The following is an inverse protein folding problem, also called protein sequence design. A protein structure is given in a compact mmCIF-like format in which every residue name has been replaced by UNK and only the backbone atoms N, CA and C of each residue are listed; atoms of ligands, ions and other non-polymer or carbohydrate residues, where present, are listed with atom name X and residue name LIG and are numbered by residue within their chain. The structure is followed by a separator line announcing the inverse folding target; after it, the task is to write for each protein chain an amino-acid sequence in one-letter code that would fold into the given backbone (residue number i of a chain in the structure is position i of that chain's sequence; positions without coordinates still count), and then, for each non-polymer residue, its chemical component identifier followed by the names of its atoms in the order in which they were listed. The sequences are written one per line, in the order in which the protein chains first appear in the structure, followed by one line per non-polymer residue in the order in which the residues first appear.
data_IF_198150482455
#
_entry.id   IF_198150482455
#
_cell.length_a   1.000
_cell.length_b   1.000
_cell.length_c   1.000
_cell.angle_alpha   90.00
_cell.angle_beta   90.00
_cell.angle_gamma   90.00
#
_symmetry.space_group_name_H-M   'P 1'
#
loop_
_entity.id
_entity.type
_entity.pdbx_description
1 polymer ?
#
# COMPACT_ATOMS: atom_id res chain seq x y z
N UNK A 1 -14.26 29.66 11.43
CA UNK A 1 -15.41 28.97 12.06
C UNK A 1 -15.69 27.64 11.44
N UNK A 2 -15.95 27.05 12.49
CA UNK A 2 -16.31 25.58 11.63
C UNK A 2 -18.38 25.62 11.21
N UNK A 3 -18.25 25.56 10.05
CA UNK A 3 -19.83 25.21 9.53
C UNK A 3 -20.18 23.69 9.32
N UNK A 4 -21.08 23.74 9.11
CA UNK A 4 -21.80 21.95 8.18
C UNK A 4 -23.62 23.12 7.86
N UNK A 5 -22.87 22.72 5.98
CA UNK A 5 -23.66 23.23 5.78
C UNK A 5 -24.40 22.36 4.25
N UNK A 6 -25.70 21.86 4.18
CA UNK A 6 -26.26 20.42 3.29
C UNK A 6 -26.97 21.42 2.66
N UNK A 7 -27.49 21.12 1.06
CA UNK A 7 -28.76 21.97 0.51
C UNK A 7 -30.20 21.14 1.05
N UNK A 8 -30.79 21.81 1.14
CA UNK A 8 -32.22 21.43 1.02
C UNK A 8 -33.22 21.29 0.00
N UNK A 9 -33.37 19.82 -0.58
CA UNK A 9 -33.77 19.67 -1.36
C UNK A 9 -35.58 19.29 -1.30
N UNK A 10 -36.17 20.07 -1.68
CA UNK A 10 -37.75 20.33 -1.47
C UNK A 10 -38.51 20.51 -2.68
N UNK A 11 -40.05 20.49 -2.70
CA UNK A 11 -40.74 20.56 -3.61
C UNK A 11 -41.38 21.70 -3.89
N UNK A 12 -41.46 22.31 -5.15
CA UNK A 12 -41.13 23.90 -5.58
C UNK A 12 -39.88 24.70 -5.14
N UNK A 13 -38.97 24.24 -4.82
CA UNK A 13 -37.60 24.82 -4.55
C UNK A 13 -36.49 25.32 -6.00
N UNK A 14 -36.53 25.78 -6.45
CA UNK A 14 -35.47 26.07 -7.82
C UNK A 14 -34.19 25.53 -7.16
N UNK A 15 -33.63 24.64 -8.19
CA UNK A 15 -32.45 24.20 -7.96
C UNK A 15 -31.22 25.27 -8.72
N UNK A 16 -30.33 25.80 -7.88
CA UNK A 16 -29.76 27.18 -8.01
C UNK A 16 -28.90 26.83 -8.28
N UNK A 17 -27.80 27.62 -9.29
CA UNK A 17 -25.91 27.80 -9.13
C UNK A 17 -25.26 27.33 -8.10
N UNK A 18 -25.52 27.97 -7.22
CA UNK A 18 -25.44 27.99 -5.68
C UNK A 18 -25.60 26.84 -5.28
N UNK A 19 -26.27 26.18 -5.27
CA UNK A 19 -26.77 24.94 -4.89
C UNK A 19 -25.33 23.59 -5.05
N UNK A 20 -25.95 23.50 -6.59
CA UNK A 20 -24.69 22.91 -7.53
C UNK A 20 -23.33 23.20 -7.16
N UNK A 21 -23.15 24.21 -6.87
CA UNK A 21 -21.42 24.34 -6.16
C UNK A 21 -21.49 24.46 -4.91
N UNK A 22 -22.08 25.05 -4.01
CA UNK A 22 -22.13 23.91 -2.75
C UNK A 22 -21.74 22.15 -2.54
N UNK A 23 -22.46 21.42 -3.50
CA UNK A 23 -22.31 20.32 -3.74
C UNK A 23 -20.97 19.56 -3.97
N UNK A 24 -20.93 20.42 -5.58
CA UNK A 24 -19.37 19.74 -5.74
C UNK A 24 -18.10 20.29 -4.76
N UNK A 25 -18.37 21.61 -4.18
CA UNK A 25 -17.35 22.18 -2.98
C UNK A 25 -17.39 21.41 -1.77
N UNK A 26 -18.12 20.60 -1.20
CA UNK A 26 -18.67 19.86 -0.28
C UNK A 26 -17.63 18.59 -0.52
N UNK A 27 -17.76 17.68 -1.63
CA UNK A 27 -16.96 16.53 -2.09
C UNK A 27 -15.24 16.96 -2.09
N UNK A 28 -15.12 17.65 -2.52
CA UNK A 28 -13.89 18.23 -3.09
C UNK A 28 -13.21 18.63 -1.95
N UNK A 29 -14.06 19.77 -1.48
CA UNK A 29 -13.12 20.48 0.32
C UNK A 29 -13.42 19.27 1.04
N UNK A 30 -14.06 18.20 1.27
CA UNK A 30 -13.78 17.64 2.34
C UNK A 30 -12.61 15.98 1.64
N UNK A 31 -12.12 15.51 0.71
CA UNK A 31 -11.05 14.66 -0.08
C UNK A 31 -10.26 15.72 0.23
N UNK A 32 -10.02 16.81 0.27
CA UNK A 32 -8.24 17.88 0.07
C UNK A 32 -8.40 17.90 1.58
N UNK A 33 -9.06 18.18 2.48
CA UNK A 33 -8.75 18.62 4.07
C UNK A 33 -8.54 16.91 4.12
N UNK A 34 -8.95 15.93 3.81
CA UNK A 34 -9.18 14.75 5.13
C UNK A 34 -7.65 14.20 4.16
N UNK A 35 -6.73 14.75 2.97
CA UNK A 35 -5.45 14.03 2.41
C UNK A 35 -4.72 15.12 1.94
N UNK A 36 -4.91 16.56 2.78
CA UNK A 36 -3.88 17.31 2.15
C UNK A 36 -2.57 16.75 3.28
N UNK A 37 -2.32 16.20 4.26
CA UNK A 37 -1.29 16.35 4.87
C UNK A 37 -0.65 14.58 4.60
N UNK A 38 -1.51 13.61 3.43
CA UNK A 38 -0.47 12.88 3.04
C UNK A 38 0.20 12.65 1.90
N UNK A 39 1.28 12.09 1.82
CA UNK A 39 2.21 12.06 0.76
C UNK A 39 1.55 11.32 -0.75
N UNK A 40 2.26 11.37 -1.44
CA UNK A 40 1.88 10.97 -2.96
C UNK A 40 1.94 8.92 -2.80
N UNK A 41 1.11 8.67 -3.23
CA UNK A 41 1.26 7.11 -3.16
C UNK A 41 -0.21 6.39 -2.95
N UNK A 42 -0.39 4.97 -2.87
CA UNK A 42 -1.90 4.38 -2.89
C UNK A 42 -2.29 4.52 -1.86
N UNK A 43 -3.73 5.33 -1.79
CA UNK A 43 -4.61 5.56 -0.58
C UNK A 43 -4.98 4.26 -0.53
N UNK A 44 -6.02 3.45 -1.07
CA UNK A 44 -6.61 2.34 -1.02
C UNK A 44 -6.77 1.66 -2.64
N UNK A 45 -7.47 0.28 -2.45
CA UNK A 45 -7.38 -0.52 -3.82
C UNK A 45 -6.01 -0.50 -4.40
N UNK A 46 -6.05 -0.41 -6.02
CA UNK A 46 -4.78 -0.63 -6.65
C UNK A 46 -4.50 -1.71 -6.58
N UNK A 47 -5.33 -2.63 -6.41
CA UNK A 47 -4.78 -4.68 -5.85
C UNK A 47 -4.27 -5.17 -7.33
N UNK A 48 -3.13 -5.78 -7.73
CA UNK A 48 -2.48 -6.23 -8.81
C UNK A 48 -2.86 -7.72 -8.46
N UNK A 49 -2.89 -7.83 -10.24
CA UNK A 49 -3.88 -8.95 -10.43
C UNK A 49 -3.18 -9.40 -11.43
N UNK A 50 -3.19 -11.01 -12.03
CA UNK A 50 -2.47 -11.69 -13.07
C UNK A 50 -2.99 -12.04 -13.63
N UNK A 51 -3.57 -12.28 -14.88
CA UNK A 51 -4.62 -12.95 -15.80
C UNK A 51 -4.24 -12.72 -17.14
N UNK A 52 -3.99 -14.26 -17.68
CA UNK A 52 -4.08 -14.97 -18.85
C UNK A 52 -3.02 -13.95 -19.55
N UNK A 53 -1.72 -13.90 -19.22
CA UNK A 53 -0.44 -13.10 -19.84
C UNK A 53 -0.74 -11.34 -19.93
N UNK A 54 -1.88 -10.74 -18.69
CA UNK A 54 -1.81 -9.55 -18.50
C UNK A 54 -1.71 -9.57 -16.92
N UNK A 55 -0.79 -8.29 -16.76
CA UNK A 55 -1.21 -8.10 -15.46
C UNK A 55 -1.95 -6.45 -15.30
N UNK A 56 -2.79 -6.48 -14.04
CA UNK A 56 -3.89 -5.70 -13.85
C UNK A 56 -3.49 -4.95 -12.85
N UNK A 57 -4.27 -3.67 -13.02
CA UNK A 57 -4.83 -2.90 -11.47
C UNK A 57 -6.37 -2.73 -11.23
N UNK A 58 -6.31 -3.29 -10.40
CA UNK A 58 -7.71 -3.31 -9.62
C UNK A 58 -8.23 -1.47 -9.52
N UNK A 59 -9.44 -1.73 -9.36
CA UNK A 59 -9.64 -0.07 -9.12
C UNK A 59 -9.23 0.52 -7.57
N UNK A 60 -9.45 1.72 -7.93
CA UNK A 60 -8.84 1.97 -6.65
C UNK A 60 -8.03 3.67 -6.77
N UNK A 61 -7.74 4.22 -5.36
CA UNK A 61 -6.87 5.50 -5.19
C UNK A 61 -5.91 6.06 -5.10
N UNK A 62 -5.45 6.74 -6.19
CA UNK A 62 -4.04 7.40 -5.72
C UNK A 62 -3.85 8.98 -5.12
N UNK A 63 -2.79 9.18 -4.65
CA UNK A 63 -2.50 10.40 -4.19
C UNK A 63 -1.63 11.33 -4.75
N UNK A 64 -1.34 11.87 -5.71
CA UNK A 64 0.01 12.48 -6.21
C UNK A 64 -0.25 14.14 -6.85
N UNK A 65 1.05 14.60 -6.34
CA UNK A 65 1.21 15.70 -6.66
C UNK A 65 0.16 16.76 -6.06
N UNK A 66 -0.81 16.20 -5.35
CA UNK A 66 -1.95 16.63 -4.11
C UNK A 66 -2.78 16.93 -4.81
N UNK A 67 -3.24 15.90 -5.80
CA UNK A 67 -4.61 15.38 -6.08
C UNK A 67 -5.08 14.11 -6.20
N UNK A 68 -6.08 13.69 -6.03
CA UNK A 68 -6.59 12.44 -6.15
C UNK A 68 -6.51 11.76 -7.36
N UNK A 69 -6.36 10.85 -8.18
CA UNK A 69 -6.75 10.51 -8.87
C UNK A 69 -7.60 8.70 -8.84
N UNK A 70 -8.35 8.70 -9.31
CA UNK A 70 -8.97 7.28 -9.26
C UNK A 70 -9.20 6.96 -10.51
N UNK A 71 -9.05 5.20 -10.08
CA UNK A 71 -9.44 4.54 -11.06
C UNK A 71 -10.69 3.58 -11.22
N UNK A 72 -11.71 3.38 -12.25
CA UNK A 72 -12.72 3.29 -11.89
C UNK A 72 -13.23 1.98 -12.25
N UNK A 73 -12.09 1.29 -12.79
CA UNK A 73 -12.21 -0.05 -13.53
C UNK A 73 -10.97 -0.75 -13.97
N UNK A 74 -11.12 -2.01 -13.82
CA UNK A 74 -9.78 -2.62 -13.82
C UNK A 74 -9.10 -2.19 -14.92
N UNK A 75 -7.92 -2.00 -15.47
CA UNK A 75 -6.88 -1.64 -16.21
C UNK A 75 -6.09 -3.03 -16.70
N UNK A 76 -5.34 -3.42 -18.13
CA UNK A 76 -5.07 -4.55 -18.04
C UNK A 76 -4.25 -4.00 -18.98
N UNK A 77 -3.17 -4.53 -18.70
CA UNK A 77 -1.50 -3.95 -19.79
C UNK A 77 -0.50 -5.74 -20.17
N UNK A 78 -0.79 -6.12 -20.99
CA UNK A 78 0.43 -7.29 -21.68
C UNK A 78 1.62 -7.17 -21.10
N UNK A 79 2.12 -7.92 -20.61
CA UNK A 79 3.55 -7.67 -20.29
C UNK A 79 4.17 -9.54 -21.24
N UNK A 80 5.46 -9.30 -21.01
CA UNK A 80 6.12 -10.04 -21.76
C UNK A 80 7.47 -10.70 -20.77
N UNK A 81 8.04 -12.04 -20.79
CA UNK A 81 8.94 -12.43 -20.69
C UNK A 81 10.31 -11.76 -21.13
N UNK A 82 10.90 -11.01 -20.28
CA UNK A 82 12.10 -9.98 -20.49
C UNK A 82 13.70 -10.47 -19.95
N UNK A 83 13.71 -11.65 -19.18
CA UNK A 83 14.58 -11.33 -18.01
C UNK A 83 15.05 -10.87 -17.81
N UNK A 84 14.88 -9.30 -17.80
CA UNK A 84 14.96 -7.91 -17.02
C UNK A 84 13.84 -7.30 -16.10
N UNK A 85 14.43 -6.49 -15.32
CA UNK A 85 13.66 -5.35 -14.44
C UNK A 85 12.45 -5.03 -15.75
N UNK A 86 10.91 -5.24 -15.43
CA UNK A 86 9.94 -4.18 -15.73
C UNK A 86 9.55 -3.27 -14.83
N UNK A 87 8.97 -2.67 -14.34
CA UNK A 87 8.21 -1.50 -13.78
C UNK A 87 6.76 -1.48 -14.44
N UNK A 88 6.15 -1.84 -13.45
CA UNK A 88 4.67 -1.18 -13.82
C UNK A 88 4.49 0.15 -13.10
N UNK A 89 4.25 1.30 -13.25
CA UNK A 89 3.86 2.58 -13.26
C UNK A 89 2.86 3.11 -13.34
N UNK A 90 2.56 4.33 -12.32
CA UNK A 90 1.21 5.77 -13.22
C UNK A 90 1.87 6.74 -13.71
N UNK A 91 1.91 6.98 -14.89
CA UNK A 91 2.53 8.23 -15.67
C UNK A 91 1.45 9.45 -15.65
N UNK A 92 1.35 10.05 -15.39
CA UNK A 92 0.92 11.43 -14.91
C UNK A 92 0.97 12.62 -15.81
N UNK A 93 0.25 13.06 -16.56
CA UNK A 93 -0.24 13.68 -17.74
C UNK A 93 -0.12 14.75 -17.20
N UNK A 94 0.96 15.78 -18.05
CA UNK A 94 0.15 17.65 -18.18
C UNK A 94 -1.37 17.97 -18.02
N UNK A 95 -2.24 18.61 -17.56
CA UNK A 95 -3.21 19.06 -17.50
C UNK A 95 -3.81 19.29 -18.55
N UNK A 96 -4.63 18.54 -19.25
CA UNK A 96 -5.17 19.17 -20.23
C UNK A 96 -6.50 20.31 -20.13
N UNK A 97 -6.69 21.17 -20.53
CA UNK A 97 -7.79 21.95 -20.35
C UNK A 97 -9.16 22.08 -21.16
N UNK A 98 -10.34 22.15 -20.93
CA UNK A 98 -11.33 21.90 -22.05
C UNK A 98 -12.36 23.33 -21.64
N UNK A 99 -13.33 23.34 -22.47
CA UNK A 99 -14.23 24.53 -21.88
C UNK A 99 -14.75 24.31 -20.76
N UNK A 100 -15.34 23.24 -20.31
CA UNK A 100 -15.67 23.06 -19.19
C UNK A 100 -15.50 22.33 -17.78
N UNK A 101 -13.58 22.00 -18.51
CA UNK A 101 -12.86 20.85 -17.60
C UNK A 101 -11.18 21.28 -17.56
N UNK A 102 -10.63 21.10 -16.34
CA UNK A 102 -8.96 21.08 -16.51
C UNK A 102 -8.84 18.96 -16.20
N UNK A 103 -8.83 18.33 -17.12
CA UNK A 103 -8.30 16.79 -16.64
C UNK A 103 -7.08 16.81 -16.70
N UNK A 104 -6.65 16.33 -15.80
CA UNK A 104 -5.59 15.17 -15.35
C UNK A 104 -5.77 13.92 -14.61
N UNK A 105 -4.76 13.32 -15.77
CA UNK A 105 -4.96 12.13 -16.06
C UNK A 105 -3.40 10.87 -15.22
N UNK A 106 -3.84 10.09 -15.46
CA UNK A 106 -2.94 9.02 -15.20
C UNK A 106 -2.52 7.60 -16.24
N UNK A 107 -1.95 7.44 -16.61
CA UNK A 107 -1.79 5.78 -17.57
C UNK A 107 -0.66 4.61 -16.91
N UNK A 108 -1.24 4.10 -16.55
CA UNK A 108 -0.65 2.92 -16.80
C UNK A 108 0.65 2.10 -17.80
N UNK A 109 1.83 2.37 -17.28
CA UNK A 109 2.57 1.53 -17.75
C UNK A 109 3.74 0.86 -17.85
N UNK A 110 4.78 -0.30 -18.60
CA UNK A 110 5.20 -1.21 -17.95
C UNK A 110 6.16 -0.36 -19.25
N UNK A 111 7.67 -0.24 -18.16
CA UNK A 111 8.29 0.39 -18.14
C UNK A 111 10.15 -0.48 -17.45
N UNK A 112 11.20 -0.64 -18.80
CA UNK A 112 11.99 -1.33 -17.94
C UNK A 112 13.01 -0.28 -17.73
N UNK A 113 12.79 0.99 -17.50
CA UNK A 113 13.41 2.12 -16.85
C UNK A 113 13.20 2.54 -15.50
N UNK A 114 14.38 1.66 -14.28
CA UNK A 114 13.67 1.43 -12.68
C UNK A 114 13.42 2.88 -12.08
N UNK A 115 14.47 3.86 -12.32
CA UNK A 115 14.15 5.38 -12.28
C UNK A 115 12.90 5.64 -12.16
N UNK A 116 12.33 6.55 -11.31
CA UNK A 116 11.06 6.70 -11.29
C UNK A 116 11.34 8.36 -11.81
N UNK A 117 10.34 8.84 -13.32
CA UNK A 117 10.20 10.66 -12.88
C UNK A 117 10.05 11.13 -12.22
N UNK A 118 9.68 12.84 -12.11
CA UNK A 118 9.14 13.38 -11.80
C UNK A 118 7.58 13.38 -11.24
N UNK A 119 6.93 12.81 -12.18
CA UNK A 119 5.76 12.85 -12.95
C UNK A 119 5.49 11.12 -13.16
N UNK A 120 5.86 10.33 -12.03
CA UNK A 120 5.79 8.58 -11.94
C UNK A 120 5.55 8.25 -10.67
N UNK A 121 4.81 7.26 -10.42
CA UNK A 121 4.57 6.16 -9.23
C UNK A 121 4.87 5.22 -9.47
N UNK A 122 5.22 4.11 -8.28
CA UNK A 122 5.53 3.09 -8.34
C UNK A 122 4.63 2.16 -8.05
N UNK A 123 3.99 1.32 -9.14
CA UNK A 123 2.97 0.10 -8.55
C UNK A 123 3.62 -1.17 -7.68
N UNK A 124 4.55 -1.67 -8.75
CA UNK A 124 5.62 -3.01 -8.60
C UNK A 124 6.49 -2.90 -9.85
N UNK A 125 7.75 -3.75 -9.65
CA UNK A 125 8.27 -3.95 -10.59
C UNK A 125 8.71 -5.64 -10.59
N UNK A 126 9.00 -6.59 -11.48
CA UNK A 126 8.79 -7.79 -11.78
C UNK A 126 10.00 -8.15 -12.83
N UNK A 127 10.46 -9.29 -12.67
CA UNK A 127 11.71 -10.02 -13.78
C UNK A 127 11.46 -11.00 -13.80
N UNK A 128 10.76 -11.57 -15.15
CA UNK A 128 9.86 -12.83 -15.54
C UNK A 128 10.96 -13.30 -16.78
N UNK A 129 10.97 -15.07 -16.25
CA UNK A 129 11.76 -15.56 -17.31
C UNK A 129 11.06 -15.97 -18.23
N UNK A 130 11.52 -16.69 -19.35
CA UNK A 130 11.30 -16.83 -20.76
C UNK A 130 10.35 -18.17 -20.24
N UNK A 131 9.27 -18.49 -20.92
CA UNK A 131 8.40 -19.96 -20.04
C UNK A 131 7.82 -19.53 -19.00
N UNK A 132 7.92 -18.65 -17.70
CA UNK A 132 6.94 -18.84 -16.72
C UNK A 132 6.08 -17.59 -16.81
N UNK A 133 5.13 -17.59 -15.80
CA UNK A 133 3.79 -16.87 -15.66
C UNK A 133 4.25 -15.81 -14.43
N UNK A 134 3.59 -14.58 -14.38
CA UNK A 134 3.83 -13.46 -13.07
C UNK A 134 2.90 -14.05 -12.33
N UNK A 135 3.37 -14.16 -11.08
CA UNK A 135 2.39 -14.17 -9.47
C UNK A 135 2.23 -12.76 -8.89
N UNK A 136 1.10 -12.39 -8.68
CA UNK A 136 0.67 -11.06 -7.72
C UNK A 136 0.40 -11.50 -6.66
N UNK A 137 0.32 -13.22 -5.72
CA UNK A 137 0.01 -13.37 -4.76
C UNK A 137 1.50 -13.87 -3.84
N UNK A 138 1.49 -14.28 -2.40
CA UNK A 138 2.54 -14.45 -1.92
C UNK A 138 2.44 -15.70 -1.24
N UNK A 139 3.84 -16.52 -1.20
CA UNK A 139 3.63 -17.72 -0.14
C UNK A 139 3.76 -17.24 1.46
N UNK A 140 4.55 -16.69 1.32
CA UNK A 140 5.00 -16.11 2.78
C UNK A 140 6.28 -14.82 2.69
N UNK A 141 6.19 -13.82 4.25
CA UNK A 141 6.63 -12.87 3.97
C UNK A 141 8.30 -12.54 2.78
N UNK A 142 8.99 -13.56 2.96
CA UNK A 142 10.03 -14.01 2.87
C UNK A 142 9.85 -13.84 0.62
N UNK A 143 8.58 -14.69 0.16
CA UNK A 143 8.30 -14.37 -0.80
C UNK A 143 8.58 -13.10 -1.93
N UNK A 144 8.06 -11.89 -1.14
CA UNK A 144 7.71 -11.02 -1.32
C UNK A 144 9.19 -10.45 -1.99
N UNK A 145 10.24 -10.79 -1.72
CA UNK A 145 11.25 -10.28 -2.32
C UNK A 145 12.29 -11.45 -3.52
N UNK A 146 11.52 -12.53 -3.91
CA UNK A 146 11.91 -12.97 -4.58
C UNK A 146 12.42 -12.13 -5.84
N UNK A 147 13.70 -12.95 -6.67
CA UNK A 147 14.15 -12.05 -8.08
C UNK A 147 13.07 -12.28 -9.18
N UNK A 148 12.65 -13.53 -9.26
CA UNK A 148 12.01 -13.84 -10.68
C UNK A 148 10.49 -14.22 -10.16
N UNK A 149 9.44 -14.13 -11.54
CA UNK A 149 8.24 -14.41 -11.74
C UNK A 149 7.14 -14.08 -10.47
N UNK A 150 7.83 -13.08 -9.90
CA UNK A 150 6.62 -12.59 -8.86
C UNK A 150 6.45 -11.27 -8.77
N UNK A 151 5.72 -10.26 -8.72
CA UNK A 151 5.47 -8.67 -8.46
C UNK A 151 6.19 -8.75 -7.43
N UNK A 152 7.35 -7.70 -6.96
CA UNK A 152 7.18 -7.00 -6.19
C UNK A 152 6.92 -5.84 -5.61
N UNK A 153 6.43 -5.49 -4.43
CA UNK A 153 5.87 -4.57 -4.20
C UNK A 153 6.81 -3.14 -3.22
N UNK A 154 7.99 -4.09 -3.14
CA UNK A 154 8.88 -3.19 -2.11
C UNK A 154 9.12 -1.80 -2.38
N UNK A 155 9.46 -1.19 -3.57
CA UNK A 155 9.24 -0.10 -3.92
C UNK A 155 7.76 0.59 -4.14
N UNK A 156 7.30 0.37 -4.41
CA UNK A 156 5.27 0.53 -4.45
C UNK A 156 5.30 1.46 -3.09
N UNK A 157 4.39 2.39 -3.08
CA UNK A 157 4.56 3.08 -1.86
C UNK A 157 3.13 3.71 -1.58
N UNK A 158 2.88 3.22 0.17
CA UNK A 158 1.35 3.82 0.44
C UNK A 158 1.50 4.97 0.55
N UNK A 159 0.55 5.91 0.31
CA UNK A 159 0.51 7.36 0.59
C UNK A 159 0.24 7.23 1.90
N UNK A 160 0.72 8.37 3.09
CA UNK A 160 0.75 8.66 4.62
C UNK A 160 0.89 9.63 5.18
N UNK A 161 0.44 10.12 5.98
CA UNK A 161 0.90 11.20 6.74
C UNK A 161 1.89 11.84 6.87
N UNK A 162 2.87 12.70 5.86
CA UNK A 162 3.98 13.05 6.42
C UNK A 162 4.51 12.62 5.00
N UNK A 163 5.21 11.49 5.39
CA UNK A 163 6.10 10.40 4.33
C UNK A 163 5.44 9.24 3.93
N UNK A 164 5.77 9.08 2.75
CA UNK A 164 5.18 7.88 1.96
C UNK A 164 5.87 6.31 2.98
N UNK A 165 4.96 5.33 3.15
CA UNK A 165 5.02 4.36 3.74
C UNK A 165 5.35 2.88 2.95
N UNK A 166 5.80 2.08 3.40
CA UNK A 166 5.87 0.37 2.80
C UNK A 166 4.02 -0.10 2.17
N UNK A 167 4.48 -0.25 1.14
CA UNK A 167 2.65 -0.97 0.06
C UNK A 167 2.55 -1.88 1.90
N UNK A 168 0.75 -1.56 1.67
CA UNK A 168 0.12 -1.94 3.10
C UNK A 168 -0.21 -3.38 2.66
N UNK A 169 -0.01 -4.49 2.14
CA UNK A 169 0.57 -6.14 2.02
C UNK A 169 1.94 -6.51 2.59
N UNK A 170 2.59 -5.55 2.66
CA UNK A 170 4.16 -6.12 2.96
C UNK A 170 3.78 -6.47 4.63
N UNK A 171 3.48 -4.80 5.16
CA UNK A 171 3.09 -5.02 6.68
C UNK A 171 1.96 -5.79 6.68
N UNK A 172 0.89 -6.19 6.27
CA UNK A 172 -0.48 -7.31 7.15
C UNK A 172 0.79 -8.34 6.81
N UNK A 173 1.50 -9.14 5.83
CA UNK A 173 2.04 -10.23 5.70
C UNK A 173 2.84 -10.47 7.05
N UNK A 174 3.77 -9.15 7.38
CA UNK A 174 4.49 -9.19 8.11
C UNK A 174 3.77 -9.69 9.50
N UNK A 175 2.58 -9.40 9.86
CA UNK A 175 1.58 -9.46 10.87
C UNK A 175 1.01 -10.28 11.10
N UNK A 176 0.81 -11.20 9.74
CA UNK A 176 -0.05 -12.15 9.76
C UNK A 176 1.19 -13.49 10.25
N UNK A 177 2.18 -13.01 9.80
CA UNK A 177 2.99 -14.11 9.93
C UNK A 177 3.99 -13.97 11.63
N UNK A 178 4.15 -12.97 11.70
CA UNK A 178 4.82 -12.88 13.01
C UNK A 178 3.51 -13.33 14.11
N UNK A 179 2.20 -12.95 13.81
CA UNK A 179 1.40 -13.31 14.98
C UNK A 179 1.26 -14.79 16.04
N UNK A 180 2.11 -15.75 15.71
CA UNK A 180 1.54 -16.76 16.06
C UNK A 180 2.39 -17.11 16.97
N UNK A 181 3.80 -15.74 17.06
CA UNK A 181 5.18 -16.47 17.72
C UNK A 181 5.27 -14.86 18.80
N UNK A 182 4.34 -14.09 18.92
CA UNK A 182 4.72 -12.43 19.61
C UNK A 182 4.42 -13.24 20.93
N UNK A 183 5.05 -12.28 21.95
CA UNK A 183 5.42 -12.35 23.59
C UNK A 183 5.53 -10.81 23.81
N UNK A 184 6.64 -10.00 22.85
CA UNK A 184 6.77 -8.54 22.99
C UNK A 184 5.39 -7.78 23.34
N UNK A 185 4.94 -7.31 24.32
CA UNK A 185 3.98 -5.95 23.79
C UNK A 185 3.89 -5.12 22.75
N UNK A 186 5.51 -4.73 22.53
CA UNK A 186 5.89 -3.60 21.43
C UNK A 186 5.01 -4.39 20.00
N UNK A 187 5.84 -5.67 20.11
CA UNK A 187 5.61 -6.25 18.46
C UNK A 187 3.97 -6.37 18.84
N UNK A 188 3.36 -6.93 19.65
CA UNK A 188 1.68 -6.77 19.26
C UNK A 188 0.94 -5.66 19.48
N UNK A 189 1.49 -4.49 19.72
CA UNK A 189 0.76 -2.92 18.99
C UNK A 189 1.31 -3.01 17.70
N UNK A 190 2.29 -3.38 17.16
CA UNK A 190 2.66 -2.75 15.56
C UNK A 190 2.12 -3.86 14.85
N UNK A 191 1.83 -4.67 15.14
CA UNK A 191 1.44 -5.77 14.34
C UNK A 191 -0.23 -5.42 14.10
N UNK A 192 -0.57 -4.95 15.42
CA UNK A 192 -2.13 -5.05 15.35
C UNK A 192 -1.69 -3.63 14.52
N UNK A 193 -1.65 -2.41 14.79
CA UNK A 193 -1.72 -1.42 13.65
C UNK A 193 -1.57 -2.13 12.37
N UNK A 194 -0.94 -2.58 11.56
CA UNK A 194 -0.72 -3.05 10.46
C UNK A 194 -1.54 -3.97 10.07
N UNK A 195 -2.52 -4.48 10.79
CA UNK A 195 -3.98 -5.21 10.76
C UNK A 195 -4.96 -4.45 10.82
N UNK A 196 -4.95 -3.37 11.35
CA UNK A 196 -6.62 -2.37 11.81
C UNK A 196 -7.11 -1.96 10.78
N UNK A 197 -5.80 -1.62 9.29
CA UNK A 197 -6.73 -1.48 8.14
C UNK A 197 -7.13 0.27 8.07
N UNK A 198 -7.35 0.61 8.84
CA UNK A 198 -7.68 2.05 8.90
C UNK A 198 -6.73 3.31 8.24
N UNK A 199 -5.67 3.17 8.75
CA UNK A 199 -4.76 3.79 8.21
C UNK A 199 -3.51 3.00 7.75
N UNK A 200 -2.47 3.42 6.93
CA UNK A 200 -1.36 3.18 6.42
C UNK A 200 -0.15 3.38 8.20
N UNK A 201 0.36 2.39 7.99
CA UNK A 201 1.62 2.70 9.55
C UNK A 201 2.37 4.01 8.92
N UNK A 202 2.33 5.10 9.34
CA UNK A 202 3.17 5.63 9.39
C UNK A 202 4.80 5.26 9.15
N UNK A 203 5.31 6.08 8.35
CA UNK A 203 7.01 5.69 8.28
C UNK A 203 7.55 5.61 9.68
N UNK A 204 7.13 7.13 10.21
CA UNK A 204 8.25 7.36 11.51
C UNK A 204 7.89 6.30 12.36
N UNK A 205 6.47 5.71 12.53
CA UNK A 205 6.55 5.03 13.40
C UNK A 205 7.10 3.34 13.27
N UNK A 206 6.80 3.09 12.11
CA UNK A 206 7.58 2.14 11.24
C UNK A 206 9.33 2.29 11.61
N UNK A 207 9.71 2.72 11.63
CA UNK A 207 11.41 3.25 11.58
C UNK A 207 11.86 3.14 13.01
N UNK A 208 10.87 3.93 14.06
CA UNK A 208 11.11 3.82 15.48
C UNK A 208 10.65 1.79 15.98
N UNK A 209 9.80 1.49 15.70
CA UNK A 209 9.53 0.10 15.74
C UNK A 209 10.76 -0.67 15.32
N UNK A 210 11.62 -0.36 13.81
CA UNK A 210 12.56 -0.96 13.36
C UNK A 210 14.03 -0.72 14.14
N UNK A 211 14.58 0.51 14.15
CA UNK A 211 15.55 0.74 15.40
C UNK A 211 15.12 0.41 16.96
N UNK A 212 14.38 0.39 17.16
CA UNK A 212 13.97 -0.77 18.82
C UNK A 212 14.15 -1.96 19.09
N UNK A 213 13.60 -2.58 17.96
CA UNK A 213 13.99 -4.17 17.63
C UNK A 213 14.70 -4.25 17.68
N UNK A 214 15.63 -3.81 16.58
CA UNK A 214 17.08 -4.20 16.17
C UNK A 214 18.21 -3.37 16.90
N UNK A 215 18.04 -2.82 17.96
CA UNK A 215 18.47 -1.70 19.44
C UNK A 215 20.00 -0.95 18.32
N UNK A 216 19.26 -0.67 17.58
CA UNK A 216 19.52 0.53 16.40
C UNK A 216 19.46 2.30 16.85
N UNK A 217 20.52 2.97 16.64
CA UNK A 217 19.86 4.37 16.57
C UNK A 217 19.21 4.85 15.38
N UNK A 218 18.25 5.44 15.28
CA UNK A 218 16.99 6.24 14.82
C UNK A 218 18.23 6.95 13.40
N UNK A 219 17.09 6.42 12.75
CA UNK A 219 18.15 7.15 11.07
C UNK A 219 16.75 6.98 10.20
N UNK A 220 16.55 8.35 9.10
CA UNK A 220 16.14 7.75 7.72
C UNK A 220 15.67 6.00 6.98
N UNK A 221 15.42 5.47 6.66
CA UNK A 221 15.09 4.61 5.88
C UNK A 221 15.10 4.40 4.81
N UNK A 222 15.18 3.80 3.96
CA UNK A 222 14.71 3.54 2.58
C UNK A 222 13.68 2.09 2.48
N UNK A 223 12.88 2.20 1.72
CA UNK A 223 11.58 0.92 1.34
C UNK A 223 12.81 -0.44 1.41
N UNK A 224 13.40 -0.38 0.12
CA UNK A 224 14.43 -1.83 0.56
C UNK A 224 15.07 -2.06 2.15
N UNK A 225 15.80 -1.54 2.80
CA UNK A 225 16.40 -1.23 4.07
C UNK A 225 15.15 -1.80 4.99
N UNK A 226 14.09 -0.98 4.93
CA UNK A 226 12.59 -0.99 6.02
C UNK A 226 12.55 -2.83 5.99
N UNK A 227 12.30 -2.87 4.59
CA UNK A 227 11.36 -4.35 4.51
C UNK A 227 13.05 -5.52 4.78
N UNK A 228 14.20 -5.55 4.67
CA UNK A 228 15.13 -6.02 5.12
C UNK A 228 15.02 -6.07 6.27
N UNK A 229 14.83 -5.27 7.37
CA UNK A 229 15.07 -5.09 8.66
C UNK A 229 13.72 -5.60 8.95
N UNK A 230 12.83 -5.65 8.80
CA UNK A 230 11.59 -6.67 8.69
C UNK A 230 11.53 -8.09 8.57
N UNK A 231 12.52 -8.36 7.87
CA UNK A 231 12.62 -9.88 7.39
C UNK A 231 13.60 -10.29 8.66
N UNK A 232 14.53 -9.72 9.07
CA UNK A 232 15.52 -10.04 10.37
C UNK A 232 14.47 -9.82 11.47
N UNK A 233 13.46 -8.85 11.65
CA UNK A 233 13.04 -8.77 13.05
C UNK A 233 11.76 -10.16 13.30
N UNK A 234 11.39 -10.77 11.83
CA UNK A 234 10.64 -11.60 11.60
C UNK A 234 11.03 -12.80 12.06
N UNK A 235 12.45 -13.26 11.96
CA UNK A 235 13.70 -14.52 11.79
C UNK A 235 13.40 -14.40 13.25
N UNK A 236 14.04 -13.37 14.07
CA UNK A 236 13.90 -13.13 15.48
C UNK A 236 12.46 -13.86 16.33
N UNK A 237 11.54 -13.23 15.98
CA UNK A 237 10.24 -13.56 16.42
C UNK A 237 10.16 -14.97 16.34
N UNK A 238 9.99 -15.54 15.05
CA UNK A 238 10.05 -16.44 14.95
C UNK A 238 10.83 -18.16 15.86
N UNK A 239 12.11 -17.70 15.45
CA UNK A 239 13.18 -18.09 16.23
C UNK A 239 13.49 -18.34 17.97
N UNK A 240 12.35 -17.15 19.01
CA UNK A 240 12.32 -16.87 19.88
C UNK A 240 10.92 -18.28 20.46
N UNK A 241 9.98 -18.35 19.59
CA UNK A 241 8.94 -19.39 19.87
C UNK A 241 9.21 -20.39 19.43
N UNK A 242 10.46 -20.71 18.77
CA UNK A 242 10.98 -21.89 18.79
C UNK A 242 11.31 -22.64 20.03
N UNK A 243 11.85 -21.75 20.77
CA UNK A 243 12.18 -21.98 21.96
C UNK A 243 11.91 -22.20 23.02
N UNK A 244 10.43 -21.48 23.55
CA UNK A 244 9.58 -21.70 24.23
C UNK A 244 8.62 -23.00 23.72
N UNK A 245 8.33 -23.00 22.79
CA UNK A 245 6.90 -24.37 22.48
C UNK A 245 8.12 -26.02 22.76
N UNK A 246 9.15 -25.83 23.55
CA UNK A 246 9.82 -27.19 24.02
C UNK A 246 9.42 -26.94 25.44
N UNK A 247 8.51 -26.30 26.03
CA UNK A 247 8.94 -26.22 27.41
C UNK A 247 7.59 -25.90 28.23
N UNK A 248 6.15 -26.57 27.40
CA UNK A 248 5.03 -26.82 28.07
C UNK A 248 5.37 -28.51 28.37
N UNK A 249 5.20 -28.55 29.62
CA UNK A 249 4.88 -29.74 30.20
C UNK A 249 3.45 -30.57 29.60
N UNK A 250 3.68 -31.56 29.14
CA UNK A 250 2.01 -32.35 28.97
C UNK A 250 1.60 -32.24 30.03
N UNK A 251 0.28 -31.36 30.04
CA UNK A 251 -1.13 -31.55 30.87
C UNK A 251 -1.48 -33.11 31.17
N UNK A 252 -1.38 -33.95 32.22
CA UNK A 252 -2.23 -35.28 32.09
C UNK A 252 -3.60 -35.34 31.59
N UNK A 253 -4.19 -35.66 31.13
CA UNK A 253 -5.62 -36.14 30.79
C UNK A 253 -5.86 -37.19 31.62
N UNK A 254 -6.67 -36.33 32.24
CA UNK A 254 -7.85 -36.96 33.76
C UNK A 254 -8.76 -37.37 33.02
N UNK A 255 -8.60 -38.83 32.76
CA UNK A 255 -9.93 -40.03 32.11
C UNK A 255 -10.90 -39.81 33.12
N UNK A 256 -12.12 -39.60 33.42
CA UNK A 256 -12.94 -39.55 34.18
C UNK A 256 -13.53 -40.75 33.22
N UNK A 257 -13.65 -41.71 34.43
CA UNK A 257 -14.98 -42.84 34.46
C UNK A 257 -16.22 -42.73 35.33
#
# INVERSE_FOLDING_TARGET
MFEYKIPRFAELRIFTREILFSMRDLLWKEQQLAYTDYSSGIITGCGLVEKDGLIGVEPGIVKFGGRLYLLEKQELLPYQPSDQWTVLKIRFGTPIASKDFEHYTGELVLDPETRLHANELEMGRFKLKTGAYLRTDYVDFADMDTEYDTVSLIHAVQAACGEPTLHRKILEQFAREAWPYLQDGFDVDFCGHCLAGRQPVRREYLTRYICRRLEAEYHPMGNRELYEALTRILRTIKGGGAADSRHRPAEDTILLV
#
